data_IF_637267885542
#
_entry.id   IF_637267885542
#
_cell.length_a   1.000
_cell.length_b   1.000
_cell.length_c   1.000
_cell.angle_alpha   90.00
_cell.angle_beta   90.00
_cell.angle_gamma   90.00
#
_symmetry.space_group_name_H-M   'P 1'
#
loop_
_entity.id
_entity.type
_entity.pdbx_description
1 polymer ?
#
# COMPACT_ATOMS: atom_id res chain seq x y z
N UNK A 1 40.46 -4.65 10.09
CA UNK A 1 39.70 -2.94 9.99
C UNK A 1 38.49 -3.55 11.09
N UNK A 2 38.32 -2.91 11.86
CA UNK A 2 36.93 -2.83 12.65
C UNK A 2 35.82 -3.45 11.66
N UNK A 3 35.09 -4.33 11.98
CA UNK A 3 33.79 -4.49 11.52
C UNK A 3 32.84 -3.71 12.08
N UNK A 4 32.34 -2.65 11.30
CA UNK A 4 31.34 -2.03 11.97
C UNK A 4 29.90 -3.06 12.54
N UNK A 5 29.53 -2.70 13.28
CA UNK A 5 28.75 -3.51 14.09
C UNK A 5 27.44 -2.84 14.02
N UNK A 6 26.86 -1.61 12.36
CA UNK A 6 25.90 -1.33 12.44
C UNK A 6 24.69 -2.09 12.41
N UNK A 7 23.55 -1.64 13.03
CA UNK A 7 22.67 -2.54 13.49
C UNK A 7 21.20 -1.96 12.59
N UNK A 8 20.75 -2.22 11.39
CA UNK A 8 19.80 -2.10 10.69
C UNK A 8 18.29 -2.65 10.75
N UNK A 9 17.18 -1.25 11.03
CA UNK A 9 15.47 -2.13 10.91
C UNK A 9 15.24 -1.68 9.53
N UNK A 10 14.62 -2.89 8.86
CA UNK A 10 13.96 -2.74 8.07
C UNK A 10 12.28 -3.06 7.96
N UNK A 11 11.25 -2.29 7.28
CA UNK A 11 10.14 -2.43 7.37
C UNK A 11 9.81 -2.31 6.13
N UNK A 12 8.67 -3.29 5.67
CA UNK A 12 7.85 -3.68 4.61
C UNK A 12 6.82 -3.80 5.02
N UNK A 13 5.52 -2.54 4.48
CA UNK A 13 4.48 -2.73 4.26
C UNK A 13 3.90 -3.98 2.77
N UNK A 14 3.01 -4.71 3.18
CA UNK A 14 1.93 -5.39 2.30
C UNK A 14 0.92 -5.20 2.62
N UNK A 15 0.01 -4.23 1.14
CA UNK A 15 -0.84 -3.61 1.25
C UNK A 15 -1.33 -4.31 0.34
N UNK A 16 -2.95 -4.74 0.86
CA UNK A 16 -3.64 -5.94 -0.19
C UNK A 16 -5.11 -5.46 0.41
N UNK A 17 -6.10 -5.42 -0.77
CA UNK A 17 -7.45 -6.17 -0.78
C UNK A 17 -7.66 -6.76 -1.78
N UNK A 18 -8.78 -7.80 -1.61
CA UNK A 18 -9.47 -8.49 -2.69
C UNK A 18 -10.28 -7.79 -3.75
N UNK A 19 -10.41 -7.92 -4.51
CA UNK A 19 -11.66 -7.90 -5.81
C UNK A 19 -12.75 -7.86 -4.90
N UNK A 20 -13.16 -6.72 -4.67
CA UNK A 20 -14.99 -6.21 -3.72
C UNK A 20 -16.26 -6.09 -4.30
N UNK A 21 -15.65 -5.93 -5.84
CA UNK A 21 -16.79 -5.78 -6.86
C UNK A 21 -17.98 -6.93 -7.27
N UNK A 22 -18.92 -6.54 -7.62
CA UNK A 22 -19.89 -7.63 -8.01
C UNK A 22 -19.60 -7.67 -9.48
N UNK A 23 -18.89 -9.07 -9.82
CA UNK A 23 -18.91 -8.93 -10.92
C UNK A 23 -19.69 -8.86 -12.34
N UNK A 24 -21.09 -8.85 -12.12
CA UNK A 24 -22.20 -8.52 -13.20
C UNK A 24 -22.53 -6.71 -13.24
N UNK A 25 -22.39 -5.88 -11.45
CA UNK A 25 -22.62 -4.79 -11.25
C UNK A 25 -21.59 -3.83 -11.80
N UNK A 26 -20.16 -4.28 -11.58
CA UNK A 26 -18.91 -3.62 -11.55
C UNK A 26 -19.06 -2.33 -10.62
N UNK A 27 -19.86 -2.80 -9.42
CA UNK A 27 -19.63 -1.96 -7.82
C UNK A 27 -19.32 -3.07 -6.81
N UNK A 28 -19.03 -2.10 -5.61
CA UNK A 28 -19.17 -2.81 -4.40
C UNK A 28 -20.46 -2.49 -3.97
N UNK A 29 -20.83 -3.89 -3.25
CA UNK A 29 -22.23 -3.47 -2.75
C UNK A 29 -21.69 -3.67 -0.93
N UNK A 30 -23.14 -3.02 -0.49
CA UNK A 30 -22.85 -2.36 0.76
C UNK A 30 -22.23 -3.80 1.59
N UNK A 31 -21.40 -3.78 2.80
CA UNK A 31 -20.46 -4.80 3.68
C UNK A 31 -21.35 -4.39 4.58
N UNK A 32 -21.93 -5.00 5.47
CA UNK A 32 -22.58 -5.02 6.74
C UNK A 32 -21.30 -4.85 8.23
N UNK A 33 -20.23 -5.70 7.86
CA UNK A 33 -19.12 -5.79 8.85
C UNK A 33 -18.22 -4.59 8.68
N UNK A 34 -18.36 -3.81 7.63
CA UNK A 34 -17.51 -3.06 7.77
C UNK A 34 -17.98 -1.70 8.07
N UNK A 35 -19.35 -1.83 8.98
CA UNK A 35 -19.70 -0.44 9.67
C UNK A 35 -18.69 0.47 10.70
N UNK A 36 -18.69 1.36 10.45
CA UNK A 36 -19.56 2.40 9.81
C UNK A 36 -19.72 2.90 8.14
N UNK A 37 -18.37 2.54 7.49
CA UNK A 37 -17.93 2.57 6.13
C UNK A 37 -19.29 1.58 5.30
N UNK A 38 -18.73 1.75 4.53
CA UNK A 38 -19.80 0.74 3.07
C UNK A 38 -19.29 0.06 3.15
N UNK A 39 -18.01 -0.08 2.82
CA UNK A 39 -17.24 -1.32 2.75
C UNK A 39 -15.67 -1.29 3.22
N UNK A 40 -14.96 -2.63 3.08
CA UNK A 40 -13.13 -2.91 3.55
C UNK A 40 -12.59 -2.22 2.68
N UNK A 41 -12.59 -1.74 1.72
CA UNK A 41 -11.95 -0.85 0.94
C UNK A 41 -11.70 0.36 1.10
N UNK A 42 -13.07 1.38 1.99
CA UNK A 42 -13.11 2.68 2.75
C UNK A 42 -12.54 2.61 3.76
N UNK A 43 -13.03 1.19 4.79
CA UNK A 43 -12.57 1.48 6.40
C UNK A 43 -11.41 1.25 6.20
N UNK A 44 -10.69 0.55 5.46
CA UNK A 44 -9.47 0.52 6.07
C UNK A 44 -8.54 1.41 5.38
N UNK A 45 -8.90 2.25 4.00
CA UNK A 45 -8.43 3.48 3.75
C UNK A 45 -8.17 4.35 4.90
N UNK A 46 -9.31 4.48 5.37
CA UNK A 46 -9.92 5.26 6.68
C UNK A 46 -8.82 5.10 7.33
N UNK A 47 -8.95 3.92 8.08
CA UNK A 47 -8.12 3.21 8.87
C UNK A 47 -6.30 3.27 9.45
N UNK A 48 -6.12 2.88 7.82
CA UNK A 48 -4.56 2.58 7.67
C UNK A 48 -3.96 3.11 6.00
N UNK A 49 -4.72 3.39 5.44
CA UNK A 49 -3.82 4.03 3.97
C UNK A 49 -3.82 4.86 4.16
N UNK A 50 -4.50 6.21 4.25
CA UNK A 50 -5.12 7.52 4.47
C UNK A 50 -4.20 7.58 6.09
N UNK A 51 -3.94 7.56 6.56
CA UNK A 51 -2.65 7.61 7.60
C UNK A 51 -1.42 7.71 7.67
N UNK A 52 -1.00 6.51 6.92
CA UNK A 52 -0.05 6.41 6.75
C UNK A 52 0.67 7.09 5.63
N UNK A 53 -0.42 7.54 4.51
CA UNK A 53 0.04 8.43 3.58
C UNK A 53 0.45 10.44 4.86
N UNK A 54 -0.09 10.29 5.69
CA UNK A 54 0.11 11.58 6.37
C UNK A 54 -0.15 11.75 8.23
N UNK A 55 0.72 10.52 8.46
CA UNK A 55 1.13 10.58 9.47
C UNK A 55 1.29 11.71 10.45
N UNK A 56 0.87 11.90 11.41
CA UNK A 56 0.61 13.73 12.42
C UNK A 56 2.12 13.06 13.48
N UNK A 57 2.92 13.58 13.46
CA UNK A 57 3.93 13.52 14.61
C UNK A 57 3.45 14.33 15.81
N UNK A 58 3.31 14.79 16.69
CA UNK A 58 2.82 15.10 17.70
C UNK A 58 3.85 15.37 18.67
N UNK A 59 3.96 16.93 19.43
CA UNK A 59 4.65 17.24 20.60
C UNK A 59 4.41 16.51 22.21
N UNK A 60 4.77 17.15 22.94
CA UNK A 60 4.61 16.67 24.15
C UNK A 60 3.24 16.89 24.54
N UNK A 61 2.73 18.04 24.18
CA UNK A 61 1.29 19.15 24.30
C UNK A 61 0.15 18.72 23.40
N UNK A 62 0.41 17.53 22.76
CA UNK A 62 -0.60 17.08 21.16
C UNK A 62 -0.58 17.62 20.22
N UNK A 63 0.39 18.81 20.04
CA UNK A 63 0.27 19.74 18.84
C UNK A 63 0.71 19.07 18.42
N UNK A 64 0.35 18.96 16.78
CA UNK A 64 0.69 18.82 15.55
C UNK A 64 2.47 19.65 15.45
N UNK A 65 3.70 18.26 15.39
CA UNK A 65 4.80 19.21 15.06
C UNK A 65 5.56 19.08 13.42
N UNK A 66 5.07 17.52 13.18
CA UNK A 66 5.00 17.86 11.62
C UNK A 66 4.02 16.61 11.15
N UNK A 67 4.11 16.16 9.41
CA UNK A 67 3.33 15.42 9.14
C UNK A 67 4.20 14.73 7.69
N UNK A 68 4.13 13.24 8.06
CA UNK A 68 5.37 12.59 7.22
C UNK A 68 4.57 11.60 6.49
N UNK A 69 4.95 11.30 5.25
CA UNK A 69 4.03 10.08 4.50
C UNK A 69 5.38 9.23 4.74
N UNK A 70 4.86 8.03 4.94
CA UNK A 70 5.62 6.47 5.83
C UNK A 70 5.80 5.91 4.67
N UNK A 71 5.10 6.03 3.32
CA UNK A 71 5.43 5.52 2.39
C UNK A 71 6.64 6.04 1.77
N UNK A 72 7.47 6.85 1.56
CA UNK A 72 8.42 7.91 1.27
C UNK A 72 9.74 6.91 2.11
N UNK A 73 9.30 6.24 3.26
CA UNK A 73 10.46 5.71 4.53
C UNK A 73 10.38 4.47 4.95
N UNK A 74 9.74 3.65 3.85
CA UNK A 74 9.32 1.92 4.37
C UNK A 74 9.60 1.54 2.90
N UNK A 75 9.94 0.22 2.86
CA UNK A 75 9.59 -0.60 1.91
C UNK A 75 7.68 -1.06 1.54
N UNK A 76 7.39 -0.94 0.55
CA UNK A 76 5.97 -1.61 0.47
C UNK A 76 5.75 -1.87 -0.88
N UNK A 77 4.34 -2.86 -1.16
CA UNK A 77 3.69 -2.78 -2.33
C UNK A 77 2.11 -2.91 -1.85
N UNK A 78 1.74 -2.49 -3.12
CA UNK A 78 0.23 -2.48 -3.21
C UNK A 78 -0.23 -3.44 -4.14
N UNK A 79 -1.46 -4.11 -4.01
CA UNK A 79 -2.18 -5.06 -5.03
C UNK A 79 -2.81 -4.10 -6.16
N UNK A 80 -2.48 -4.51 -7.20
CA UNK A 80 -3.10 -3.91 -8.64
C UNK A 80 -4.99 -3.69 -8.39
N UNK A 81 -5.59 -4.32 -7.59
CA UNK A 81 -6.90 -3.85 -7.74
C UNK A 81 -6.92 -3.38 -6.77
N UNK A 82 -6.78 -3.36 -5.65
CA UNK A 82 -6.35 -1.89 -4.51
C UNK A 82 -6.22 -0.36 -4.96
N UNK A 83 -5.51 -0.26 -5.93
CA UNK A 83 -4.61 1.09 -6.28
C UNK A 83 -5.53 1.29 -7.39
N UNK A 84 -6.49 0.12 -8.62
CA UNK A 84 -7.43 0.90 -9.30
C UNK A 84 -8.72 1.32 -8.85
N UNK A 85 -9.20 0.80 -6.98
CA UNK A 85 -9.82 1.49 -6.77
C UNK A 85 -10.03 2.19 -5.73
N UNK A 86 -8.49 2.38 -5.59
CA UNK A 86 -7.86 4.06 -5.02
C UNK A 86 -7.91 5.19 -5.72
N UNK A 87 -7.18 4.50 -7.07
CA UNK A 87 -7.75 5.67 -8.09
C UNK A 87 -8.89 6.43 -8.42
N UNK A 88 -9.81 5.80 -8.13
CA UNK A 88 -11.25 6.33 -8.48
C UNK A 88 -11.86 6.92 -7.70
N UNK A 89 -11.73 6.20 -6.09
CA UNK A 89 -12.41 6.27 -4.78
C UNK A 89 -11.74 7.31 -3.72
N UNK A 90 -10.20 7.00 -3.88
CA UNK A 90 -9.54 7.51 -2.47
C UNK A 90 -8.12 8.31 -3.36
N UNK A 91 -8.49 9.10 -3.94
CA UNK A 91 -7.41 9.62 -4.88
C UNK A 91 -6.58 10.52 -4.35
N UNK A 92 -6.66 11.55 -3.32
CA UNK A 92 -5.54 11.75 -2.66
C UNK A 92 -4.64 10.86 -2.41
N UNK A 93 -5.08 9.81 -1.68
CA UNK A 93 -4.60 8.59 -0.84
C UNK A 93 -3.51 7.79 -1.63
N UNK A 94 -4.56 7.70 -3.25
CA UNK A 94 -3.52 7.41 -4.03
C UNK A 94 -2.37 8.12 -4.87
N UNK A 95 -2.18 9.23 -5.19
CA UNK A 95 -1.49 10.14 -5.37
C UNK A 95 -0.53 10.60 -4.31
N UNK A 96 -0.76 10.11 -3.17
CA UNK A 96 0.70 10.27 -2.02
C UNK A 96 1.02 8.95 -1.96
N UNK A 97 0.56 8.04 -2.37
CA UNK A 97 1.30 7.09 -2.29
C UNK A 97 2.31 6.67 -3.79
N UNK A 98 1.80 7.29 -4.75
CA UNK A 98 2.67 7.60 -6.10
C UNK A 98 3.83 8.36 -5.73
N UNK A 99 4.05 9.60 -5.13
CA UNK A 99 4.76 10.81 -5.00
C UNK A 99 5.93 10.17 -3.92
N UNK A 100 5.30 9.53 -2.67
CA UNK A 100 5.95 8.67 -1.76
C UNK A 100 7.23 7.98 -2.41
N UNK A 101 6.91 7.07 -3.42
CA UNK A 101 7.45 6.56 -4.40
C UNK A 101 8.83 7.40 -4.77
N UNK A 102 8.24 8.09 -5.74
CA UNK A 102 9.44 9.08 -6.19
C UNK A 102 9.91 9.85 -5.31
N UNK A 103 9.62 10.15 -4.29
CA UNK A 103 10.00 11.28 -3.23
C UNK A 103 11.46 10.30 -3.06
N UNK A 104 10.88 8.67 -2.25
CA UNK A 104 11.72 7.97 -2.20
C UNK A 104 13.21 7.65 -2.65
N UNK A 105 13.12 7.76 -4.16
CA UNK A 105 14.35 7.76 -5.29
C UNK A 105 15.50 8.54 -4.65
N UNK A 106 15.32 9.73 -3.98
CA UNK A 106 16.19 10.44 -3.78
C UNK A 106 16.57 10.27 -2.26
N UNK A 107 16.06 9.60 -1.43
CA UNK A 107 16.16 8.98 -0.20
C UNK A 107 17.44 7.59 -0.39
N UNK A 108 16.91 6.93 -0.94
CA UNK A 108 17.38 5.57 -1.05
C UNK A 108 18.70 5.20 -2.48
N UNK A 109 19.51 6.12 -2.98
CA UNK A 109 19.98 5.84 -3.98
C UNK A 109 19.57 5.86 -5.34
N UNK A 110 18.66 5.81 -5.68
CA UNK A 110 18.32 6.30 -6.55
C UNK A 110 17.27 4.98 -6.86
N UNK A 111 16.79 4.20 -6.56
CA UNK A 111 15.68 3.38 -5.92
C UNK A 111 14.38 3.81 -5.25
N UNK A 112 13.18 3.54 -5.90
CA UNK A 112 11.80 3.96 -5.29
C UNK A 112 11.91 3.00 -3.84
N UNK A 113 10.89 3.19 -3.38
CA UNK A 113 10.39 2.13 -2.22
C UNK A 113 9.53 1.16 -2.90
N UNK A 114 8.44 1.42 -3.85
CA UNK A 114 7.64 0.53 -4.34
C UNK A 114 8.24 -1.14 -4.74
N UNK A 115 7.92 -2.26 -4.22
CA UNK A 115 8.64 -3.13 -4.45
C UNK A 115 7.58 -4.04 -5.20
N UNK A 116 7.58 -4.77 -7.02
CA UNK A 116 7.24 -5.35 -7.35
C UNK A 116 6.49 -6.29 -6.69
N UNK A 117 5.48 -6.80 -7.28
CA UNK A 117 4.54 -7.83 -6.78
C UNK A 117 4.07 -8.61 -7.80
N UNK A 118 3.22 -10.33 -7.72
CA UNK A 118 2.76 -10.88 -8.84
C UNK A 118 1.21 -9.90 -8.53
N UNK A 119 0.90 -9.95 -9.97
CA UNK A 119 -0.32 -9.58 -10.52
C UNK A 119 -1.56 -9.86 -9.36
N UNK A 120 -1.89 -11.12 -8.96
CA UNK A 120 -3.04 -10.95 -7.72
C UNK A 120 -2.27 -11.56 -6.94
N UNK A 121 -3.20 -11.93 -5.12
CA UNK A 121 -3.01 -12.62 -4.04
C UNK A 121 -2.89 -13.80 -4.57
N UNK A 122 -2.17 -14.63 -4.87
CA UNK A 122 -2.65 -16.19 -5.14
C UNK A 122 -1.25 -16.98 -4.28
N UNK A 123 -1.71 -18.10 -4.18
CA UNK A 123 -0.54 -19.44 -3.55
C UNK A 123 0.02 -19.46 -4.57
N UNK A 124 1.31 -19.06 -4.72
CA UNK A 124 2.50 -19.14 -6.36
C UNK A 124 3.21 -20.61 -6.29
N UNK A 125 3.09 -21.64 -5.65
CA UNK A 125 3.88 -22.70 -5.61
C UNK A 125 2.45 -23.73 -5.83
N UNK A 126 1.40 -23.01 -5.32
CA UNK A 126 0.28 -24.37 -6.15
C UNK A 126 0.01 -23.85 -7.26
N UNK A 127 0.18 -22.21 -8.19
CA UNK A 127 -0.58 -21.95 -9.20
C UNK A 127 0.22 -23.35 -10.67
N UNK A 128 -0.70 -23.11 -11.09
CA UNK A 128 0.20 -23.87 -13.10
C UNK A 128 1.43 -22.84 -13.16
N UNK A 129 2.29 -23.58 -14.34
CA UNK A 129 3.10 -22.68 -14.75
C UNK A 129 2.74 -21.58 -15.25
N UNK A 130 1.62 -21.76 -16.63
CA UNK A 130 1.16 -20.81 -16.95
C UNK A 130 0.97 -19.55 -16.16
N UNK A 131 0.17 -20.02 -15.57
CA UNK A 131 -0.72 -18.61 -14.07
C UNK A 131 0.34 -17.92 -13.39
N UNK A 132 1.58 -18.72 -13.14
CA UNK A 132 2.87 -18.48 -12.50
C UNK A 132 3.39 -17.19 -13.73
N UNK A 133 3.41 -17.71 -14.86
CA UNK A 133 4.02 -16.41 -15.97
C UNK A 133 3.32 -15.60 -16.25
N UNK A 134 1.74 -15.76 -16.22
CA UNK A 134 0.84 -14.46 -16.05
C UNK A 134 0.86 -13.59 -15.09
N UNK A 135 0.81 -13.95 -14.20
CA UNK A 135 0.89 -13.27 -12.76
C UNK A 135 2.42 -12.54 -12.61
N UNK A 136 3.50 -13.42 -12.74
CA UNK A 136 4.54 -12.27 -13.60
C UNK A 136 4.72 -11.43 -14.36
N UNK A 137 4.20 -11.49 -15.30
CA UNK A 137 4.01 -10.87 -16.21
C UNK A 137 3.08 -9.35 -16.14
N UNK A 138 1.98 -9.99 -15.71
CA UNK A 138 1.01 -8.71 -15.24
C UNK A 138 1.49 -7.37 -13.95
N UNK A 139 1.43 -8.37 -13.12
CA UNK A 139 2.40 -7.32 -11.75
C UNK A 139 3.77 -6.35 -12.33
#
# INVERSE_FOLDING_TARGET
MPVSNNKYVCIHGHFYQPPRENAWLEVIELQDSAHPYHDWNERITAECYEPNATSRILNEDGVIKNIVNNYSRISFNFGPTLLSWMELYATETYEAILEADKHSISNFGGHGSAVAQVYNHIIMPLATRRDKETQVLWG
#
